data_IF_777293872111
#
_entry.id   IF_777293872111
#
_cell.length_a   1.000
_cell.length_b   1.000
_cell.length_c   1.000
_cell.angle_alpha   90.00
_cell.angle_beta   90.00
_cell.angle_gamma   90.00
#
_symmetry.space_group_name_H-M   'P 1'
#
loop_
_entity.id
_entity.type
_entity.pdbx_description
1 polymer ?
#
# COMPACT_ATOMS: atom_id res chain seq x y z
N UNK A 1 16.36 1.39 -0.95
CA UNK A 1 15.66 2.68 -1.54
C UNK A 1 14.35 2.77 -1.57
N UNK A 2 14.37 4.00 -1.35
CA UNK A 2 12.57 3.95 -0.26
C UNK A 2 11.60 4.32 -1.54
N UNK A 3 10.81 3.83 -1.85
CA UNK A 3 9.77 3.94 -3.24
C UNK A 3 8.81 5.02 -2.40
N UNK A 4 8.66 5.38 -1.34
CA UNK A 4 7.41 5.81 -0.80
C UNK A 4 8.04 7.86 -0.55
N UNK A 5 9.21 7.74 -1.10
CA UNK A 5 9.81 9.43 -1.43
C UNK A 5 9.45 9.66 -2.39
N UNK A 6 9.10 8.87 -3.67
CA UNK A 6 8.98 9.07 -4.56
C UNK A 6 7.68 9.92 -5.01
N UNK A 7 7.72 10.70 -6.21
CA UNK A 7 6.27 11.71 -6.46
C UNK A 7 5.61 11.30 -7.29
N UNK A 8 4.26 11.24 -7.61
CA UNK A 8 3.43 11.54 -8.89
C UNK A 8 3.79 12.58 -9.65
N UNK A 9 3.55 13.62 -8.53
CA UNK A 9 3.75 15.45 -9.42
C UNK A 9 5.60 15.48 -10.06
N UNK A 10 5.66 15.89 -11.14
CA UNK A 10 7.18 16.21 -11.41
C UNK A 10 7.79 14.95 -11.28
N UNK A 11 7.24 13.58 -11.80
CA UNK A 11 8.21 12.70 -11.50
C UNK A 11 9.87 12.20 -11.64
N UNK A 12 10.09 13.09 -12.94
CA UNK A 12 11.13 13.73 -13.28
C UNK A 12 12.29 13.55 -11.77
N UNK A 13 11.45 14.36 -10.89
CA UNK A 13 12.28 14.70 -9.92
C UNK A 13 12.78 13.66 -8.68
N UNK A 14 12.32 12.55 -9.35
CA UNK A 14 12.39 10.72 -8.60
C UNK A 14 14.23 10.49 -8.97
N UNK A 15 14.39 10.84 -10.25
CA UNK A 15 15.59 10.15 -10.76
C UNK A 15 16.75 11.07 -9.80
N UNK A 16 16.82 12.11 -9.20
CA UNK A 16 17.65 12.78 -8.20
C UNK A 16 17.60 12.51 -7.06
N UNK A 17 16.29 11.81 -6.49
CA UNK A 17 15.80 11.35 -4.48
C UNK A 17 16.37 9.70 -4.81
N UNK A 18 16.47 9.11 -6.27
CA UNK A 18 17.27 7.98 -6.31
C UNK A 18 18.58 7.77 -6.14
N UNK A 19 19.23 8.76 -6.96
CA UNK A 19 20.83 9.23 -7.16
C UNK A 19 21.52 9.18 -5.70
N UNK A 20 20.66 10.26 -4.75
CA UNK A 20 20.82 10.52 -3.43
C UNK A 20 20.61 9.36 -2.46
N UNK A 21 19.55 9.18 -2.19
CA UNK A 21 19.48 7.49 -1.36
C UNK A 21 20.24 6.46 -2.02
N UNK A 22 20.33 6.28 -3.11
CA UNK A 22 21.52 5.36 -3.52
C UNK A 22 22.99 5.69 -2.76
N UNK A 23 23.67 6.78 -2.92
CA UNK A 23 25.13 7.39 -2.29
C UNK A 23 24.57 7.04 -0.72
N UNK A 24 23.87 7.43 -0.25
CA UNK A 24 23.59 7.33 1.37
C UNK A 24 23.53 5.74 1.73
N UNK A 25 23.63 4.77 0.75
CA UNK A 25 23.86 3.43 1.12
C UNK A 25 24.88 2.43 0.41
N UNK A 26 25.48 3.18 -0.09
CA UNK A 26 26.70 2.88 -1.18
C UNK A 26 28.02 3.42 -0.30
N UNK A 27 28.29 4.84 0.19
CA UNK A 27 29.15 5.59 0.35
C UNK A 27 30.02 5.06 1.21
N UNK A 28 29.68 4.72 2.85
CA UNK A 28 30.42 3.93 3.80
C UNK A 28 30.62 2.24 3.09
N UNK A 29 32.10 2.28 2.94
CA UNK A 29 32.91 0.75 3.00
C UNK A 29 32.74 -0.01 3.69
N UNK A 30 32.18 0.21 5.24
CA UNK A 30 32.32 -0.49 6.42
C UNK A 30 31.03 -1.12 6.44
N UNK A 31 29.34 -0.26 6.21
CA UNK A 31 28.02 -0.08 6.37
C UNK A 31 27.74 -0.40 5.16
N UNK A 32 28.62 -0.30 3.71
CA UNK A 32 27.34 0.04 2.53
C UNK A 32 26.37 -1.14 2.37
N UNK A 33 25.43 -1.47 1.79
CA UNK A 33 24.43 -2.35 1.09
C UNK A 33 25.30 -3.31 0.54
N UNK A 34 25.08 -4.48 0.70
CA UNK A 34 26.07 -5.50 -0.30
C UNK A 34 25.30 -5.85 -1.55
N UNK A 35 24.07 -5.29 -1.38
CA UNK A 35 23.02 -5.22 -2.65
C UNK A 35 21.95 -4.49 -2.76
N UNK A 36 21.89 -3.67 -4.38
CA UNK A 36 21.01 -2.44 -4.27
C UNK A 36 19.87 -2.72 -5.09
N UNK A 37 18.59 -2.17 -4.87
CA UNK A 37 17.63 -2.77 -5.86
C UNK A 37 17.46 -0.73 -5.82
N UNK A 38 17.27 -0.14 -6.73
CA UNK A 38 16.80 1.21 -7.46
C UNK A 38 15.40 1.13 -7.59
N UNK A 39 14.13 1.87 -7.43
CA UNK A 39 12.64 2.17 -7.71
C UNK A 39 13.39 2.41 -9.81
N UNK A 40 12.25 2.45 -10.13
CA UNK A 40 12.08 3.12 -11.35
C UNK A 40 11.37 5.09 -11.05
N UNK A 41 11.64 5.92 -12.00
CA UNK A 41 11.68 7.55 -11.95
C UNK A 41 10.34 7.58 -11.74
N UNK A 42 9.07 6.75 -12.41
CA UNK A 42 7.71 7.10 -12.84
C UNK A 42 7.14 5.76 -11.64
N UNK A 43 7.63 5.02 -11.10
CA UNK A 43 7.03 4.09 -10.22
C UNK A 43 5.72 4.75 -9.46
N UNK A 44 5.37 5.81 -9.00
CA UNK A 44 4.60 6.56 -8.38
C UNK A 44 3.63 6.79 -9.76
N UNK A 45 3.29 6.64 -10.60
CA UNK A 45 2.66 6.83 -11.54
C UNK A 45 1.68 4.94 -12.13
N UNK A 46 2.68 4.31 -11.84
CA UNK A 46 2.26 2.42 -11.80
C UNK A 46 3.42 1.74 -12.41
N UNK A 47 3.10 0.28 -13.10
CA UNK A 47 4.10 -0.35 -13.13
C UNK A 47 5.10 0.11 -14.05
N UNK A 48 6.88 0.05 -14.21
CA UNK A 48 7.85 0.78 -15.00
C UNK A 48 7.82 -0.22 -15.94
N UNK A 49 8.12 0.74 -17.14
CA UNK A 49 8.51 0.16 -18.61
C UNK A 49 10.14 -0.47 -18.91
N UNK A 50 10.12 -1.62 -19.62
CA UNK A 50 11.55 -2.28 -19.62
C UNK A 50 12.91 -0.96 -19.90
N UNK A 51 11.95 0.39 -20.37
CA UNK A 51 12.96 1.61 -20.55
C UNK A 51 13.25 2.22 -18.87
N UNK A 52 12.86 2.31 -18.67
CA UNK A 52 12.51 3.15 -17.11
C UNK A 52 13.32 1.59 -15.98
N UNK A 53 13.19 0.85 -16.42
CA UNK A 53 13.80 -0.03 -15.29
C UNK A 53 15.53 -0.23 -16.16
N UNK A 54 15.90 0.19 -17.08
CA UNK A 54 16.99 0.01 -17.50
C UNK A 54 18.06 1.64 -16.90
N UNK A 55 17.25 2.67 -16.65
CA UNK A 55 17.62 3.75 -16.38
C UNK A 55 17.89 3.54 -15.00
N UNK A 56 17.37 2.73 -14.19
CA UNK A 56 17.85 2.23 -12.55
C UNK A 56 19.06 1.66 -12.55
N UNK A 57 19.13 0.70 -13.49
CA UNK A 57 20.24 0.15 -13.90
C UNK A 57 21.55 0.92 -14.19
N UNK A 58 21.36 1.69 -14.90
CA UNK A 58 22.29 2.52 -15.51
C UNK A 58 22.54 3.24 -14.27
N UNK A 59 22.05 4.19 -13.71
CA UNK A 59 22.12 4.80 -12.50
C UNK A 59 23.91 4.11 -11.64
N UNK A 60 23.24 2.79 -11.48
CA UNK A 60 23.92 1.82 -10.85
C UNK A 60 25.28 1.95 -11.51
N UNK A 61 25.56 1.41 -12.26
CA UNK A 61 26.30 1.12 -13.22
C UNK A 61 27.48 2.28 -13.51
N UNK A 62 26.78 3.90 -13.73
CA UNK A 62 27.41 4.52 -13.53
C UNK A 62 28.14 4.76 -12.30
N UNK A 63 27.84 4.52 -11.09
CA UNK A 63 28.37 4.69 -9.69
C UNK A 63 29.19 3.36 -9.89
N UNK A 64 29.00 2.73 -10.45
CA UNK A 64 29.65 1.28 -10.35
C UNK A 64 31.06 1.95 -11.33
N UNK A 65 30.86 2.02 -12.15
CA UNK A 65 32.48 1.91 -13.30
C UNK A 65 32.53 3.65 -14.14
N UNK A 66 31.90 4.50 -13.39
CA UNK A 66 32.46 6.15 -14.27
C UNK A 66 32.89 6.85 -12.81
N UNK A 67 32.46 6.41 -11.60
CA UNK A 67 32.75 7.06 -10.47
C UNK A 67 34.08 5.61 -9.81
N UNK A 68 35.06 6.60 -9.03
CA UNK A 68 35.71 6.73 -7.98
C UNK A 68 35.46 5.97 -6.71
N UNK A 69 33.78 6.24 -6.32
CA UNK A 69 33.62 6.43 -4.80
C UNK A 69 33.18 4.87 -4.33
N UNK A 70 33.52 3.87 -4.91
CA UNK A 70 33.01 2.56 -4.60
C UNK A 70 34.99 2.30 -4.00
N UNK A 71 36.06 3.01 -4.73
CA UNK A 71 37.06 2.59 -4.41
C UNK A 71 37.79 2.68 -3.08
N UNK A 72 37.59 3.91 -2.95
CA UNK A 72 38.40 4.46 -1.46
C UNK A 72 37.69 3.90 -0.18
N UNK A 73 38.89 3.81 0.79
CA UNK A 73 38.50 3.42 2.19
C UNK A 73 37.05 4.01 2.77
N UNK A 74 37.07 3.58 4.01
CA UNK A 74 35.37 3.97 4.50
C UNK A 74 35.70 5.98 4.54
N UNK A 75 34.81 6.80 3.78
CA UNK A 75 35.12 8.16 3.49
C UNK A 75 34.52 8.78 4.75
N UNK A 76 34.05 8.26 5.55
CA UNK A 76 33.39 8.64 7.27
C UNK A 76 34.36 8.34 8.34
N UNK A 77 35.54 7.84 8.04
CA UNK A 77 36.32 7.35 8.82
C UNK A 77 36.81 9.04 9.36
N UNK A 78 36.66 9.15 10.89
CA UNK A 78 36.96 10.45 11.80
C UNK A 78 36.27 11.54 11.79
N UNK A 79 34.36 11.34 10.71
CA UNK A 79 33.77 12.32 10.65
C UNK A 79 33.48 12.29 11.96
N UNK A 80 33.52 13.21 13.28
CA UNK A 80 32.75 13.59 14.56
C UNK A 80 31.38 13.75 14.74
N UNK A 81 30.72 14.08 13.34
CA UNK A 81 29.19 14.46 13.03
C UNK A 81 28.66 13.06 12.46
N UNK A 82 28.97 12.17 12.01
CA UNK A 82 28.68 11.25 11.53
C UNK A 82 28.67 9.77 12.49
N UNK A 83 30.02 10.06 13.24
CA UNK A 83 30.18 8.94 14.41
C UNK A 83 29.18 9.36 15.17
N UNK A 84 28.66 10.55 15.78
CA UNK A 84 27.62 10.86 16.84
C UNK A 84 26.56 10.94 16.17
N UNK A 85 25.91 10.84 15.57
CA UNK A 85 24.55 10.40 14.83
C UNK A 85 24.53 8.82 14.59
N UNK A 86 25.45 8.29 14.28
CA UNK A 86 25.33 6.51 14.24
C UNK A 86 25.41 6.31 15.73
N UNK A 87 26.05 6.49 16.81
CA UNK A 87 26.11 6.15 17.96
C UNK A 87 24.48 6.71 18.85
N UNK A 88 23.89 7.72 18.37
CA UNK A 88 22.79 8.25 18.67
C UNK A 88 21.59 7.36 18.40
N UNK A 89 21.77 7.03 16.80
CA UNK A 89 20.69 6.15 16.13
C UNK A 89 20.82 4.74 16.75
N UNK A 90 22.03 3.94 17.43
CA UNK A 90 22.09 2.53 17.63
C UNK A 90 21.83 3.39 18.96
N UNK A 91 21.41 4.14 20.19
CA UNK A 91 21.81 3.74 21.64
C UNK A 91 19.73 4.10 20.81
N UNK A 92 19.18 4.93 20.42
CA UNK A 92 17.52 4.78 20.17
C UNK A 92 17.41 3.77 19.55
N UNK A 93 17.96 3.12 18.84
CA UNK A 93 17.50 1.84 17.67
C UNK A 93 17.45 0.58 19.05
N UNK A 94 18.15 0.43 20.62
CA UNK A 94 18.93 -0.46 21.65
C UNK A 94 17.96 -0.15 22.41
N UNK A 95 17.29 0.99 22.96
CA UNK A 95 16.11 1.76 23.58
C UNK A 95 14.54 1.23 23.10
N UNK A 96 14.02 0.93 21.98
CA UNK A 96 13.19 0.31 21.08
C UNK A 96 13.22 -1.31 21.46
N UNK A 97 14.51 -1.80 21.23
CA UNK A 97 14.33 -3.09 21.05
C UNK A 97 14.26 -3.44 22.62
N UNK A 98 14.93 -2.87 23.82
CA UNK A 98 14.69 -3.30 25.13
C UNK A 98 13.05 -3.10 25.60
N UNK A 99 12.29 -2.27 25.11
CA UNK A 99 11.07 -2.05 25.18
C UNK A 99 10.20 -3.23 24.62
N UNK A 100 10.85 -3.62 23.37
CA UNK A 100 9.59 -4.68 22.37
C UNK A 100 9.87 -5.99 23.53
N UNK A 101 11.34 -6.18 24.02
CA UNK A 101 11.61 -7.49 24.61
C UNK A 101 10.74 -7.28 25.94
N UNK A 102 10.75 -5.94 26.72
CA UNK A 102 10.10 -5.64 27.88
C UNK A 102 8.21 -6.10 27.35
N UNK A 103 7.83 -5.69 26.70
CA UNK A 103 6.44 -6.50 26.16
C UNK A 103 6.15 -7.57 25.89
N UNK A 104 7.45 -8.35 26.00
CA UNK A 104 6.91 -10.03 25.70
C UNK A 104 7.69 -10.66 24.41
N UNK A 105 8.15 -9.27 23.35
CA UNK A 105 8.51 -9.50 22.35
C UNK A 105 7.24 -9.05 21.39
N UNK A 106 8.08 -9.04 19.71
CA UNK A 106 7.45 -8.33 18.69
C UNK A 106 6.12 -8.87 18.29
N UNK A 107 5.84 -9.89 18.80
CA UNK A 107 4.43 -11.22 18.15
C UNK A 107 3.70 -10.60 18.76
N UNK A 108 3.79 -10.73 20.01
CA UNK A 108 2.87 -10.46 21.73
C UNK A 108 2.43 -8.86 21.45
N UNK A 109 3.47 -7.92 20.77
CA UNK A 109 3.04 -6.49 20.84
C UNK A 109 2.61 -6.12 19.43
N UNK A 110 2.53 -6.71 18.09
CA UNK A 110 2.60 -6.24 16.62
C UNK A 110 1.28 -5.49 16.72
N UNK A 111 -0.05 -5.43 17.81
CA UNK A 111 -0.94 -3.97 17.65
C UNK A 111 -0.06 -2.68 17.99
N UNK A 112 0.78 -2.68 18.96
CA UNK A 112 1.42 -2.01 19.29
C UNK A 112 2.44 -1.06 18.25
N UNK A 113 3.14 -1.90 18.09
CA UNK A 113 4.62 -1.43 16.91
C UNK A 113 3.25 -0.75 15.34
N UNK A 114 1.93 -1.68 15.28
CA UNK A 114 1.47 -1.69 14.12
C UNK A 114 0.75 0.10 14.04
N UNK A 115 0.19 0.41 15.32
CA UNK A 115 0.08 1.80 15.88
C UNK A 115 1.30 2.78 16.12
N UNK A 116 2.22 2.41 16.16
CA UNK A 116 3.25 3.46 16.43
C UNK A 116 4.14 3.66 14.93
N UNK A 117 3.70 2.57 13.90
CA UNK A 117 4.10 2.87 12.57
C UNK A 117 3.18 3.88 11.98
N UNK A 118 1.55 4.10 11.87
CA UNK A 118 0.69 4.40 11.77
C UNK A 118 0.68 6.01 12.11
N UNK A 119 0.76 6.48 13.63
CA UNK A 119 1.40 7.26 13.91
C UNK A 119 2.40 8.15 13.93
N UNK A 120 3.70 7.32 13.30
CA UNK A 120 4.72 8.75 12.94
C UNK A 120 4.22 8.75 11.29
N UNK A 121 3.99 8.01 10.68
CA UNK A 121 2.94 8.11 8.80
C UNK A 121 2.53 9.41 8.83
N UNK A 122 0.93 9.23 10.05
CA UNK A 122 0.21 10.28 10.44
C UNK A 122 1.06 11.82 10.75
N UNK A 123 2.39 11.41 11.50
CA UNK A 123 2.96 13.08 11.84
C UNK A 123 3.81 13.09 10.71
N UNK A 124 4.41 12.50 10.00
CA UNK A 124 5.11 12.97 8.48
C UNK A 124 3.75 13.66 7.61
N UNK A 125 2.62 12.64 7.56
CA UNK A 125 1.89 13.48 6.49
C UNK A 125 1.39 14.75 6.59
N UNK A 126 0.73 15.04 8.25
CA UNK A 126 0.92 16.56 8.51
C UNK A 126 2.13 17.20 8.20
N UNK A 127 3.44 17.13 8.83
CA UNK A 127 4.40 18.25 8.17
C UNK A 127 4.56 18.30 7.01
N UNK A 128 4.05 17.48 6.09
CA UNK A 128 4.10 17.55 4.79
C UNK A 128 3.21 18.69 4.29
N UNK A 129 1.93 18.46 4.47
CA UNK A 129 0.57 19.52 4.43
C UNK A 129 0.79 20.62 4.76
N UNK A 130 1.65 21.25 6.36
CA UNK A 130 1.69 22.29 6.81
C UNK A 130 2.91 23.02 6.47
N UNK A 131 3.74 22.28 5.07
CA UNK A 131 4.91 22.69 4.55
C UNK A 131 6.32 22.97 5.51
N UNK A 132 6.06 22.41 7.22
CA UNK A 132 7.42 21.75 7.79
C UNK A 132 8.55 21.34 7.27
N UNK A 133 7.54 20.42 6.56
CA UNK A 133 8.59 19.40 5.65
C UNK A 133 7.90 19.54 4.10
N UNK A 134 9.23 20.05 3.31
CA UNK A 134 9.04 20.56 1.62
C UNK A 134 8.94 19.29 1.00
N UNK A 135 8.09 18.80 0.36
CA UNK A 135 8.59 17.79 -1.07
C UNK A 135 8.43 18.94 -2.58
N UNK A 136 9.15 18.88 -2.74
CA UNK A 136 9.49 19.81 -4.52
C UNK A 136 8.56 19.22 -5.51
N UNK A 137 7.90 19.81 -5.94
CA UNK A 137 7.13 19.16 -6.80
C UNK A 137 5.67 19.07 -6.61
N UNK A 138 5.31 19.26 -4.90
CA UNK A 138 4.56 18.50 -4.35
C UNK A 138 3.64 20.01 -3.53
N UNK A 139 3.91 19.78 -2.83
CA UNK A 139 3.78 21.50 -1.54
C UNK A 139 4.56 22.67 -2.13
N UNK A 140 5.63 22.52 -2.45
CA UNK A 140 6.52 23.83 -3.07
C UNK A 140 7.26 23.80 -4.35
N UNK A 141 7.36 24.79 -5.27
CA UNK A 141 7.86 24.77 -5.98
C UNK A 141 7.16 24.16 -7.65
N UNK A 142 5.79 24.12 -6.82
CA UNK A 142 4.53 22.89 -8.20
C UNK A 142 4.78 24.15 -9.33
N UNK A 143 5.28 25.12 -9.75
CA UNK A 143 5.59 25.36 -11.43
C UNK A 143 6.15 24.36 -12.08
N UNK A 144 5.78 23.95 -13.46
CA UNK A 144 6.30 23.55 -14.09
C UNK A 144 6.01 23.49 -15.96
N UNK A 145 6.77 22.47 -16.56
CA UNK A 145 6.81 22.61 -18.02
C UNK A 145 6.29 21.53 -18.54
N UNK A 146 5.54 21.21 -19.52
CA UNK A 146 5.04 20.21 -19.53
C UNK A 146 6.38 19.06 -20.25
N UNK A 147 6.22 17.74 -19.26
CA UNK A 147 7.36 16.47 -19.56
C UNK A 147 7.41 16.15 -20.68
N UNK A 148 8.60 15.57 -21.25
CA UNK A 148 8.20 14.85 -22.72
C UNK A 148 8.23 13.62 -22.09
N UNK A 149 8.76 13.45 -20.96
CA UNK A 149 8.80 12.01 -20.49
C UNK A 149 7.63 11.43 -19.89
N UNK A 150 6.61 12.67 -20.34
CA UNK A 150 5.10 12.17 -19.76
C UNK A 150 3.98 11.77 -21.00
N UNK A 151 2.44 11.41 -20.57
CA UNK A 151 1.72 10.97 -21.58
C UNK A 151 1.40 9.09 -21.35
N UNK A 152 0.49 9.43 -22.71
CA UNK A 152 -0.02 7.82 -22.72
C UNK A 152 0.79 7.12 -22.93
N UNK A 153 1.07 5.94 -22.14
CA UNK A 153 1.74 4.85 -22.61
C UNK A 153 3.13 4.64 -21.75
N UNK A 154 2.91 5.58 -20.79
CA UNK A 154 3.96 5.36 -19.84
C UNK A 154 4.56 4.58 -18.70
N UNK A 155 3.63 4.05 -18.68
CA UNK A 155 3.33 2.73 -17.45
C UNK A 155 2.94 1.50 -18.37
N UNK A 156 3.45 0.54 -17.68
CA UNK A 156 2.78 -0.58 -18.06
C UNK A 156 1.73 -0.99 -17.45
N UNK A 157 0.64 -1.44 -18.73
CA UNK A 157 -1.01 -1.84 -18.49
C UNK A 157 -0.70 -3.16 -18.91
N UNK A 158 -1.02 -3.85 -17.72
CA UNK A 158 -1.36 -5.46 -17.80
C UNK A 158 -3.15 -5.79 -18.78
N UNK A 159 -2.62 -6.77 -19.66
CA UNK A 159 -3.96 -7.32 -20.09
C UNK A 159 -4.55 -8.22 -19.59
N UNK A 160 -6.34 -7.70 -19.50
CA UNK A 160 -6.94 -8.71 -18.80
C UNK A 160 -7.17 -10.10 -19.18
N UNK A 161 -6.90 -9.88 -20.43
CA UNK A 161 -6.40 -11.87 -21.17
C UNK A 161 -5.80 -12.74 -20.55
N UNK A 162 -4.89 -11.82 -20.15
CA UNK A 162 -3.89 -13.06 -19.09
C UNK A 162 -4.89 -13.85 -18.16
N UNK A 163 -5.05 -12.88 -17.20
CA UNK A 163 -6.17 -13.49 -16.40
C UNK A 163 -6.91 -14.68 -16.87
N UNK A 164 -7.51 -14.67 -18.21
CA UNK A 164 -8.67 -15.66 -18.75
C UNK A 164 -7.57 -16.89 -19.14
N UNK A 165 -6.83 -16.22 -19.68
CA UNK A 165 -5.44 -17.63 -20.31
C UNK A 165 -4.97 -18.49 -19.01
N UNK A 166 -4.28 -17.39 -17.96
CA UNK A 166 -4.14 -18.29 -16.80
C UNK A 166 -5.33 -18.97 -16.15
N UNK A 167 -6.54 -18.83 -15.98
CA UNK A 167 -7.51 -20.11 -16.10
C UNK A 167 -7.78 -21.12 -16.46
N UNK A 168 -7.74 -20.65 -17.89
CA UNK A 168 -7.72 -21.79 -18.76
C UNK A 168 -6.49 -22.96 -18.94
N UNK A 169 -5.40 -22.45 -18.60
CA UNK A 169 -4.47 -23.13 -18.35
C UNK A 169 -4.12 -24.16 -17.06
N UNK A 170 -4.38 -23.54 -16.30
CA UNK A 170 -4.69 -24.23 -14.64
C UNK A 170 -5.83 -25.53 -14.58
N UNK A 171 -7.24 -24.71 -15.60
CA UNK A 171 -7.84 -26.28 -16.00
C UNK A 171 -7.56 -27.80 -16.44
N UNK A 172 -6.88 -26.78 -17.91
CA UNK A 172 -6.34 -27.88 -18.63
C UNK A 172 -5.33 -28.60 -17.81
N UNK A 173 -4.48 -28.26 -16.76
CA UNK A 173 -3.38 -28.96 -15.96
C UNK A 173 -3.64 -29.37 -15.32
N UNK A 174 -5.38 -28.92 -14.48
CA UNK A 174 -5.85 -29.97 -13.67
C UNK A 174 -6.56 -31.42 -14.49
N UNK A 175 -6.78 -31.30 -15.41
CA UNK A 175 -7.02 -32.08 -16.12
C UNK A 175 -6.69 -33.30 -16.49
N UNK A 176 -5.19 -32.95 -16.89
CA UNK A 176 -3.99 -33.77 -17.38
C UNK A 176 -3.49 -34.90 -16.42
N UNK A 177 -3.14 -33.49 -15.38
CA UNK A 177 -2.33 -34.44 -13.63
C UNK A 177 -2.57 -36.08 -13.16
N UNK A 178 -2.04 -36.44 -12.60
CA UNK A 178 -2.05 -37.76 -11.99
C UNK A 178 -2.65 -37.13 -10.48
N UNK A 179 -4.07 -37.05 -10.74
CA UNK A 179 -5.09 -36.07 -9.48
C UNK A 179 -5.08 -37.49 -8.14
N UNK A 180 -4.65 -38.69 -8.16
CA UNK A 180 -4.83 -39.48 -7.35
C UNK A 180 -3.04 -39.17 -6.17
N UNK A 181 -1.93 -39.26 -7.33
CA UNK A 181 -1.10 -38.54 -6.64
C UNK A 181 -1.20 -37.17 -5.90
N UNK A 182 -1.26 -35.94 -6.63
CA UNK A 182 -2.04 -34.97 -5.75
C UNK A 182 -3.00 -34.75 -4.62
N UNK A 183 -3.98 -35.76 -4.95
CA UNK A 183 -4.71 -36.12 -3.34
C UNK A 183 -4.03 -36.70 -2.20
N UNK A 184 -3.51 -37.70 -2.23
CA UNK A 184 -2.27 -38.51 -1.26
C UNK A 184 -1.44 -37.15 -1.07
N UNK A 185 -0.60 -37.06 -1.75
CA UNK A 185 0.08 -35.44 -1.11
C UNK A 185 -0.19 -34.33 -0.33
N UNK A 186 -1.60 -34.09 -0.60
CA UNK A 186 -2.59 -33.31 0.15
C UNK A 186 -3.07 -33.45 1.56
N UNK A 187 -3.03 -35.00 1.56
CA UNK A 187 -3.52 -35.71 2.83
C UNK A 187 -2.34 -35.47 3.52
N UNK A 188 -1.22 -35.69 2.84
CA UNK A 188 -0.15 -36.08 3.75
C UNK A 188 0.70 -34.65 4.43
N UNK A 189 0.18 -33.38 3.05
CA UNK A 189 0.45 -32.02 3.61
C UNK A 189 -0.75 -31.59 4.81
N UNK A 190 -1.64 -32.04 4.82
CA UNK A 190 -2.77 -31.96 5.98
C UNK A 190 -2.16 -32.60 7.44
N UNK A 191 -1.92 -34.05 6.88
CA UNK A 191 -1.28 -34.72 8.51
C UNK A 191 -0.18 -34.17 9.05
N UNK A 192 0.80 -33.37 8.41
CA UNK A 192 2.05 -32.59 8.52
C UNK A 192 2.15 -31.70 9.48
N UNK A 193 0.72 -30.74 9.09
CA UNK A 193 0.34 -29.59 9.04
C UNK A 193 -0.44 -29.37 10.53
N UNK A 194 -1.48 -30.48 10.88
CA UNK A 194 -1.79 -30.81 11.93
C UNK A 194 -0.93 -31.53 13.11
N UNK A 195 -0.18 -31.73 12.79
CA UNK A 195 1.36 -32.22 13.37
C UNK A 195 2.37 -31.61 13.85
N UNK A 196 3.41 -31.83 14.61
CA UNK A 196 4.64 -30.48 14.58
C UNK A 196 5.51 -31.31 13.79
N UNK A 197 5.13 -32.14 12.53
CA UNK A 197 5.77 -32.41 11.29
C UNK A 197 6.20 -31.43 10.44
N UNK A 198 7.56 -31.71 9.66
CA UNK A 198 8.09 -30.61 8.35
C UNK A 198 7.06 -30.85 7.03
N UNK A 199 6.55 -29.67 6.86
CA UNK A 199 5.44 -29.30 6.27
C UNK A 199 6.50 -29.49 4.50
N UNK A 200 7.64 -29.52 4.57
CA UNK A 200 8.08 -28.63 3.65
C UNK A 200 8.13 -30.07 2.55
N UNK A 201 8.29 -31.66 3.37
CA UNK A 201 8.11 -32.39 2.35
C UNK A 201 7.39 -32.66 1.96
N UNK A 202 5.91 -32.81 2.44
CA UNK A 202 5.08 -33.08 1.53
C UNK A 202 4.23 -32.09 0.55
N UNK A 203 5.25 -30.81 0.70
CA UNK A 203 4.58 -29.58 -0.43
C UNK A 203 5.80 -29.62 -1.24
N UNK A 204 6.29 -30.27 -0.99
CA UNK A 204 7.96 -30.82 -2.50
C UNK A 204 6.95 -31.89 -3.23
N UNK A 205 6.58 -32.79 -2.55
CA UNK A 205 5.64 -33.88 -3.32
C UNK A 205 4.68 -33.50 -3.99
N UNK A 206 3.72 -32.68 -3.54
CA UNK A 206 2.86 -32.13 -3.94
C UNK A 206 3.09 -31.29 -5.20
N UNK A 207 3.77 -30.44 -5.39
CA UNK A 207 4.47 -29.37 -6.06
C UNK A 207 4.90 -30.04 -7.36
N UNK A 208 5.57 -31.43 -6.93
CA UNK A 208 5.83 -32.61 -8.15
C UNK A 208 4.73 -33.65 -8.77
N UNK A 209 3.97 -33.68 -7.88
CA UNK A 209 2.58 -34.01 -8.21
C UNK A 209 1.83 -33.50 -9.28
N UNK A 210 1.89 -32.03 -9.22
CA UNK A 210 1.32 -31.45 -9.83
C UNK A 210 0.34 -30.42 -9.16
N UNK A 211 0.37 -30.61 -7.87
CA UNK A 211 -1.02 -29.38 -6.87
C UNK A 211 -0.77 -28.38 -7.17
N UNK A 212 -1.65 -27.65 -7.07
CA UNK A 212 -1.40 -25.83 -7.06
C UNK A 212 -1.14 -24.78 -6.12
N UNK A 213 -0.60 -23.76 -6.10
CA UNK A 213 -0.54 -23.07 -4.79
C UNK A 213 -1.92 -22.75 -4.25
N UNK A 214 -2.91 -22.54 -4.94
CA UNK A 214 -4.54 -22.66 -4.40
C UNK A 214 -4.53 -24.07 -3.69
N UNK A 215 -4.06 -25.00 -4.06
CA UNK A 215 -4.58 -26.29 -2.96
C UNK A 215 -3.84 -26.40 -2.16
N UNK A 216 -2.41 -25.80 -2.15
CA UNK A 216 -1.59 -26.29 -0.95
C UNK A 216 -2.21 -25.09 0.13
N UNK A 217 -2.15 -24.00 -0.52
CA UNK A 217 -2.77 -23.30 0.94
C UNK A 217 -4.06 -22.98 1.46
N UNK A 218 -5.11 -24.18 0.62
CA UNK A 218 -6.22 -24.51 0.66
C UNK A 218 -6.19 -25.22 1.85
N UNK A 219 -5.30 -26.25 2.12
CA UNK A 219 -5.33 -27.34 3.28
C UNK A 219 -4.83 -26.57 4.02
N UNK A 220 -3.73 -25.62 4.33
CA UNK A 220 -3.01 -25.23 5.32
C UNK A 220 -3.66 -23.85 5.98
N UNK A 221 -4.97 -23.49 5.07
CA UNK A 221 -6.18 -22.44 5.61
C UNK A 221 -6.97 -23.41 6.15
N UNK A 222 -7.26 -24.48 6.01
CA UNK A 222 -8.27 -25.48 6.74
C UNK A 222 -7.78 -25.99 8.29
N UNK A 223 -6.74 -25.92 8.58
CA UNK A 223 -5.47 -26.35 9.24
C UNK A 223 -5.57 -25.13 10.37
N UNK A 224 -4.77 -24.26 9.56
CA UNK A 224 -4.72 -23.28 10.21
C UNK A 224 -5.55 -21.82 10.59
N UNK A 225 -6.20 -21.54 9.67
CA UNK A 225 -7.47 -20.38 9.66
C UNK A 225 -6.58 -19.11 8.82
N UNK A 226 -7.03 -18.85 8.87
CA UNK A 226 -6.67 -16.93 8.14
C UNK A 226 -6.57 -16.25 9.43
N UNK A 227 -5.12 -15.76 9.12
CA UNK A 227 -4.70 -14.50 9.93
C UNK A 227 -5.60 -12.86 9.58
N UNK A 228 -5.97 -12.37 10.48
CA UNK A 228 -6.31 -11.10 10.37
C UNK A 228 -5.77 -10.18 11.20
N UNK A 229 -4.68 -9.48 10.19
CA UNK A 229 -3.70 -8.09 10.56
C UNK A 229 -4.77 -6.88 11.24
N UNK A 230 -4.21 -6.33 12.73
CA UNK A 230 -4.21 -5.72 13.05
C UNK A 230 -4.47 -4.37 11.86
N UNK A 231 -5.20 -3.26 12.74
CA UNK A 231 -5.20 -1.82 11.62
C UNK A 231 -4.57 -0.76 11.91
N UNK A 232 -4.15 -1.01 13.59
CA UNK A 232 -3.39 0.38 14.17
C UNK A 232 -3.67 1.38 14.22
N UNK A 233 -5.06 1.59 13.44
CA UNK A 233 -5.89 2.98 13.23
C UNK A 233 -6.65 3.31 14.76
N UNK A 234 -6.49 2.72 15.47
CA UNK A 234 -7.05 3.12 16.89
C UNK A 234 -6.20 3.28 17.92
N UNK A 235 -5.02 3.40 17.35
CA UNK A 235 -3.65 3.93 18.27
C UNK A 235 -3.49 5.26 17.79
N UNK A 236 -3.55 5.80 16.82
CA UNK A 236 -3.44 7.24 16.03
C UNK A 236 -4.04 7.95 16.21
N UNK A 237 -4.41 8.36 17.58
CA UNK A 237 -5.36 9.30 18.12
C UNK A 237 -4.23 10.68 18.44
N UNK A 238 -4.75 11.73 17.21
CA UNK A 238 -3.91 12.65 17.21
C UNK A 238 -5.07 13.87 17.72
N UNK A 239 -3.79 15.00 18.66
CA UNK A 239 -4.97 16.40 18.75
C UNK A 239 -5.31 17.01 17.38
N UNK A 240 -6.52 17.87 17.18
CA UNK A 240 -7.25 18.74 16.17
C UNK A 240 -6.67 19.59 15.88
N UNK A 241 -5.21 20.18 15.57
CA UNK A 241 -5.10 21.27 14.76
C UNK A 241 -5.15 21.32 13.52
N UNK A 242 -4.87 22.78 13.35
CA UNK A 242 -5.09 23.21 11.48
C UNK A 242 -6.31 22.76 10.79
N UNK A 243 -6.31 22.27 9.27
CA UNK A 243 -7.16 22.75 8.47
C UNK A 243 -8.21 21.47 8.64
N UNK A 244 -8.04 20.04 9.10
CA UNK A 244 -9.08 19.33 9.17
C UNK A 244 -9.70 19.60 10.78
N UNK A 245 -9.92 20.80 11.39
CA UNK A 245 -10.57 21.32 12.65
C UNK A 245 -11.82 22.20 11.72
N UNK A 246 -11.31 22.66 10.58
CA UNK A 246 -12.44 23.08 9.73
C UNK A 246 -13.20 21.94 8.95
N UNK A 247 -12.71 21.49 8.90
CA UNK A 247 -13.16 20.11 7.90
C UNK A 247 -14.21 19.36 9.19
N UNK A 248 -14.03 19.59 10.85
CA UNK A 248 -14.19 19.09 11.45
C UNK A 248 -15.95 20.13 12.10
N UNK A 249 -15.52 21.21 12.12
CA UNK A 249 -16.64 22.57 12.11
C UNK A 249 -17.59 22.34 11.25
N UNK A 250 -17.54 22.16 9.57
CA UNK A 250 -18.65 21.72 8.79
C UNK A 250 -19.12 20.24 8.86
N UNK A 251 -18.41 19.07 9.32
CA UNK A 251 -19.44 17.62 9.57
C UNK A 251 -20.28 18.46 10.82
N UNK A 252 -19.75 18.69 11.73
CA UNK A 252 -20.66 19.19 12.98
C UNK A 252 -22.56 19.60 12.24
N UNK A 253 -22.07 20.39 11.35
CA UNK A 253 -22.79 21.03 10.31
C UNK A 253 -24.56 20.46 9.49
N UNK A 254 -23.48 18.96 9.57
CA UNK A 254 -24.44 17.91 8.33
C UNK A 254 -25.38 17.39 9.04
N UNK A 255 -26.46 17.90 8.62
CA UNK A 255 -27.93 16.86 9.15
C UNK A 255 -27.83 15.68 9.52
N UNK A 256 -28.49 15.35 10.62
CA UNK A 256 -28.05 13.45 11.04
C UNK A 256 -27.35 13.11 11.30
N UNK A 257 -26.15 13.91 11.97
CA UNK A 257 -25.05 13.73 12.81
C UNK A 257 -23.89 13.70 11.96
N UNK A 258 -22.81 13.14 12.63
CA UNK A 258 -21.33 13.03 11.84
C UNK A 258 -21.40 11.74 10.56
N UNK A 259 -21.05 11.83 9.24
CA UNK A 259 -21.19 10.96 8.03
C UNK A 259 -20.62 9.72 8.97
N UNK A 260 -20.33 8.63 8.05
CA UNK A 260 -19.42 7.59 8.52
C UNK A 260 -19.39 6.73 6.94
N UNK A 261 -17.88 6.70 7.17
CA UNK A 261 -17.29 5.94 6.23
C UNK A 261 -16.38 4.63 6.30
N UNK A 262 -17.18 3.92 5.70
CA UNK A 262 -16.36 2.80 5.30
C UNK A 262 -15.34 2.52 4.37
N UNK A 263 -14.28 2.86 5.02
CA UNK A 263 -12.54 2.55 4.03
C UNK A 263 -12.16 1.23 3.93
N UNK A 264 -12.03 0.59 2.57
CA UNK A 264 -11.92 -0.86 2.29
C UNK A 264 -10.70 -1.22 1.30
N UNK A 265 -10.48 -2.14 1.45
CA UNK A 265 -9.35 -2.54 0.00
C UNK A 265 -9.66 -4.01 -0.58
N UNK A 266 -10.03 -3.77 -1.58
CA UNK A 266 -10.54 -4.92 -2.37
C UNK A 266 -9.69 -5.63 -2.41
N UNK A 267 -9.41 -7.00 -2.86
CA UNK A 267 -8.50 -8.09 -3.67
C UNK A 267 -7.31 -8.93 -3.07
N UNK A 268 -6.37 -8.33 -3.50
CA UNK A 268 -5.36 -9.08 -2.69
C UNK A 268 -4.29 -7.67 -2.10
N UNK A 269 -4.03 -6.68 -2.54
CA UNK A 269 -3.76 -5.33 -2.68
C UNK A 269 -3.25 -5.64 -0.76
N UNK A 270 -1.72 -5.34 -0.63
CA UNK A 270 -1.93 -5.45 1.22
C UNK A 270 -0.85 -3.78 1.42
N UNK A 271 -1.37 -2.53 0.33
CA UNK A 271 -0.84 -0.99 0.64
C UNK A 271 -1.52 -0.67 1.95
N UNK A 272 -1.67 -0.74 2.73
CA UNK A 272 -2.43 -0.22 4.02
C UNK A 272 -1.90 1.44 4.38
N UNK A 273 -0.91 1.65 4.31
CA UNK A 273 -0.88 3.45 4.60
C UNK A 273 -1.56 4.18 3.91
N UNK A 274 -2.10 4.30 2.76
CA UNK A 274 -3.05 5.27 2.42
C UNK A 274 -4.10 4.90 2.82
N UNK A 275 -4.84 3.92 3.16
CA UNK A 275 -6.31 3.73 3.52
C UNK A 275 -5.92 4.62 5.42
N UNK A 276 -5.60 3.27 5.76
CA UNK A 276 -4.71 4.00 7.44
C UNK A 276 -4.76 5.46 7.63
N UNK A 277 -3.99 6.32 6.56
CA UNK A 277 -4.50 7.53 6.61
C UNK A 277 -5.45 8.56 6.63
N UNK A 278 -5.80 8.13 5.76
CA UNK A 278 -7.46 8.10 5.36
C UNK A 278 -8.66 8.10 6.22
N UNK A 279 -8.94 6.70 7.08
CA UNK A 279 -9.30 6.37 8.25
C UNK A 279 -9.23 7.33 9.30
N UNK A 280 -7.58 7.53 10.07
CA UNK A 280 -7.31 8.73 10.93
C UNK A 280 -7.97 9.97 10.59
N UNK A 281 -7.69 10.24 9.12
CA UNK A 281 -7.65 12.12 8.92
C UNK A 281 -9.84 12.34 8.61
N UNK A 282 -9.97 11.21 8.37
CA UNK A 282 -11.53 11.14 8.34
C UNK A 282 -11.95 11.16 10.13
N UNK A 283 -11.92 10.52 10.66
CA UNK A 283 -11.89 10.76 12.38
C UNK A 283 -11.67 11.79 13.07
N UNK A 284 -10.36 12.35 12.69
CA UNK A 284 -9.89 13.71 12.91
C UNK A 284 -11.41 14.71 12.39
N UNK A 285 -11.34 14.66 11.33
CA UNK A 285 -12.13 15.96 10.44
C UNK A 285 -13.78 15.36 11.25
N UNK A 286 -13.78 14.26 12.20
CA UNK A 286 -15.06 14.31 12.82
C UNK A 286 -15.92 13.68 12.34
N UNK A 287 -16.10 12.34 11.59
CA UNK A 287 -16.75 11.36 10.80
C UNK A 287 -16.49 9.96 11.49
N UNK A 288 -17.57 9.27 11.47
CA UNK A 288 -17.45 7.75 11.85
C UNK A 288 -16.98 7.38 11.03
N UNK A 289 -15.50 6.10 11.27
CA UNK A 289 -14.78 5.19 10.59
C UNK A 289 -15.50 3.76 10.91
N UNK A 290 -15.29 3.14 9.88
CA UNK A 290 -15.21 1.80 9.58
C UNK A 290 -14.11 1.21 8.88
N UNK A 291 -13.16 0.46 9.32
CA UNK A 291 -12.22 -0.12 8.62
C UNK A 291 -11.41 -1.00 9.30
N UNK A 292 -12.10 -2.49 8.50
CA UNK A 292 -11.66 -3.79 8.71
C UNK A 292 -10.53 -4.59 8.00
N UNK A 293 -9.44 -3.82 7.77
CA UNK A 293 -8.08 -4.14 7.22
C UNK A 293 -8.50 -4.41 5.60
N UNK A 294 -7.42 -4.99 5.30
CA UNK A 294 -6.79 -5.30 3.96
C UNK A 294 -7.27 -7.06 3.75
N UNK A 295 -7.51 -6.92 2.41
CA UNK A 295 -7.77 -8.30 1.36
C UNK A 295 -8.87 -8.40 1.90
N UNK A 296 -10.38 -7.50 1.46
CA UNK A 296 -11.49 -7.94 1.91
C UNK A 296 -11.78 -8.55 -0.20
N UNK A 297 -12.70 -9.23 -0.29
CA UNK A 297 -13.75 -9.42 -0.85
C UNK A 297 -14.47 -8.69 -1.68
N UNK A 298 -15.28 -8.44 -2.25
CA UNK A 298 -15.96 -7.66 -3.32
C UNK A 298 -17.32 -7.77 -2.53
N UNK A 299 -17.47 -9.32 -2.61
CA UNK A 299 -18.37 -9.74 -1.59
C UNK A 299 -18.98 -9.43 -0.03
N UNK A 300 -17.34 -9.28 0.85
CA UNK A 300 -17.48 -8.63 1.76
C UNK A 300 -17.74 -7.02 2.32
N UNK A 301 -16.96 -6.43 1.34
CA UNK A 301 -17.32 -5.11 0.79
C UNK A 301 -18.67 -4.77 1.23
N UNK A 302 -19.60 -5.63 0.39
CA UNK A 302 -20.47 -5.32 0.55
C UNK A 302 -21.82 -5.57 1.23
N UNK A 303 -21.32 -6.77 1.84
CA UNK A 303 -21.75 -7.39 3.09
C UNK A 303 -21.78 -6.09 4.21
N UNK A 304 -20.22 -5.94 4.48
CA UNK A 304 -19.93 -4.67 5.53
C UNK A 304 -20.92 -3.57 4.94
N UNK A 305 -21.12 -3.05 3.78
CA UNK A 305 -21.41 -1.75 3.86
C UNK A 305 -23.22 -1.78 3.97
N UNK A 306 -23.65 -3.11 3.82
CA UNK A 306 -25.26 -3.73 4.29
C UNK A 306 -25.38 -3.45 5.33
N UNK A 307 -24.44 -3.88 6.44
CA UNK A 307 -24.75 -4.22 8.23
C UNK A 307 -24.31 -2.99 8.47
N UNK A 308 -23.12 -2.07 7.93
CA UNK A 308 -22.60 -1.13 8.69
C UNK A 308 -23.58 0.35 8.55
N UNK A 309 -24.15 0.62 7.48
CA UNK A 309 -24.95 1.36 6.59
C UNK A 309 -24.59 2.80 6.49
N UNK A 310 -23.16 2.46 6.18
CA UNK A 310 -22.20 4.08 5.62
C UNK A 310 -22.88 5.15 4.38
N UNK A 311 -22.50 6.28 4.88
CA UNK A 311 -22.89 7.46 3.89
C UNK A 311 -22.02 7.29 3.24
N UNK A 312 -20.91 6.30 3.23
CA UNK A 312 -19.96 6.36 1.87
C UNK A 312 -18.91 5.58 1.89
N UNK A 313 -18.17 5.05 0.77
CA UNK A 313 -17.75 3.69 0.60
C UNK A 313 -16.49 4.35 -0.06
N UNK A 314 -15.05 4.27 1.16
CA UNK A 314 -14.03 4.38 0.21
C UNK A 314 -12.92 3.23 -0.02
N UNK A 315 -12.54 3.08 -1.58
CA UNK A 315 -12.38 2.24 -2.12
C UNK A 315 -10.85 2.62 -2.02
N UNK A 316 -9.96 1.85 -1.52
CA UNK A 316 -8.07 2.47 -1.78
C UNK A 316 -7.28 1.17 -2.13
N UNK A 317 -7.22 1.12 -3.68
CA UNK A 317 -6.55 0.35 -4.49
C UNK A 317 -5.06 0.86 -5.30
N UNK A 318 -3.75 0.14 -4.48
CA UNK A 318 -2.77 0.43 -5.33
C UNK A 318 -2.18 -0.42 -6.10
N UNK A 319 -2.57 -1.47 -6.10
CA UNK A 319 -2.19 -2.96 -7.56
C UNK A 319 -2.85 -2.59 -8.67
N UNK A 320 -2.84 -1.86 -9.38
CA UNK A 320 -3.52 -1.40 -10.34
C UNK A 320 -4.65 -2.47 -11.07
N UNK A 321 -5.40 -2.80 -9.86
CA UNK A 321 -6.98 -3.97 -10.01
C UNK A 321 -7.93 -3.22 -10.22
N UNK A 322 -7.79 -2.15 -9.86
CA UNK A 322 -8.61 -1.05 -9.90
C UNK A 322 -9.89 -0.93 -11.06
N UNK A 323 -9.85 -1.24 -12.53
CA UNK A 323 -10.20 -1.52 -13.66
C UNK A 323 -11.12 -3.11 -13.51
N UNK A 324 -10.98 -4.26 -12.31
CA UNK A 324 -11.64 -5.35 -12.42
C UNK A 324 -12.12 -5.02 -11.03
N UNK A 325 -11.52 -4.84 -9.75
CA UNK A 325 -12.14 -4.43 -8.39
C UNK A 325 -13.30 -3.54 -8.46
N UNK A 326 -13.25 -2.55 -8.64
CA UNK A 326 -14.52 -1.74 -8.52
C UNK A 326 -16.06 -1.72 -8.73
N UNK A 327 -15.60 -1.99 -10.40
CA UNK A 327 -16.98 -2.71 -11.08
C UNK A 327 -17.89 -3.89 -10.31
N UNK A 328 -16.41 -5.13 -9.55
CA UNK A 328 -17.16 -5.97 -9.32
C UNK A 328 -17.63 -5.99 -7.92
N UNK A 329 -16.94 -4.51 -7.13
CA UNK A 329 -17.51 -4.36 -5.66
C UNK A 329 -19.17 -3.38 -6.18
N UNK A 330 -18.84 -2.41 -6.52
CA UNK A 330 -20.31 -1.91 -7.20
C UNK A 330 -21.20 -3.03 -7.44
N UNK A 331 -21.22 -3.59 -8.22
CA UNK A 331 -22.23 -5.35 -8.90
C UNK A 331 -22.69 -5.96 -7.87
N UNK A 332 -21.58 -6.07 -6.55
CA UNK A 332 -22.01 -6.67 -5.02
C UNK A 332 -22.89 -5.67 -4.66
N UNK A 333 -22.45 -4.37 -4.43
CA UNK A 333 -23.38 -3.28 -3.57
C UNK A 333 -24.86 -3.59 -4.47
N UNK A 334 -24.99 -3.45 -5.46
CA UNK A 334 -26.37 -3.41 -6.50
C UNK A 334 -27.26 -4.75 -5.87
N UNK A 335 -26.34 -6.05 -5.94
CA UNK A 335 -27.18 -7.01 -5.68
C UNK A 335 -27.38 -6.91 -4.28
N UNK A 336 -27.16 -6.90 -3.49
CA UNK A 336 -27.37 -6.36 -2.34
C UNK A 336 -28.33 -5.16 -1.53
N UNK A 337 -28.56 -4.58 -2.80
CA UNK A 337 -29.76 -3.61 -3.23
C UNK A 337 -29.14 -2.52 -1.60
N UNK A 338 -27.97 -2.34 -2.05
CA UNK A 338 -26.36 -0.98 -0.77
C UNK A 338 -26.79 -0.07 -2.25
N UNK A 339 -26.85 0.91 -1.40
CA UNK A 339 -27.45 2.34 -2.62
C UNK A 339 -26.79 3.34 -2.41
N UNK A 340 -25.63 3.07 -2.02
CA UNK A 340 -24.15 4.03 -1.29
C UNK A 340 -23.08 4.88 -1.85
N UNK A 341 -23.09 6.07 -2.25
CA UNK A 341 -21.81 6.51 -3.06
C UNK A 341 -20.37 5.60 -2.75
N UNK A 342 -19.54 5.34 -3.58
CA UNK A 342 -18.47 4.89 -4.36
C UNK A 342 -17.09 5.75 -4.21
N UNK A 343 -16.45 6.12 -3.83
CA UNK A 343 -15.32 6.97 -4.04
C UNK A 343 -13.76 5.80 -3.96
N UNK A 344 -13.14 6.55 -5.06
CA UNK A 344 -11.90 5.25 -5.01
C UNK A 344 -10.18 5.86 -5.31
N UNK A 345 -9.49 5.59 -4.10
CA UNK A 345 -8.10 6.35 -4.16
C UNK A 345 -6.51 5.49 -4.22
N UNK A 346 -6.04 5.60 -4.62
CA UNK A 346 -4.80 5.04 -5.11
C UNK A 346 -3.75 5.79 -6.54
N UNK A 347 -3.30 4.37 -6.79
CA UNK A 347 -2.30 4.59 -8.15
C UNK A 347 -3.34 4.37 -9.29
N UNK A 348 -3.82 5.68 -9.92
CA UNK A 348 -4.96 5.07 -10.93
C UNK A 348 -4.22 6.45 -12.27
N UNK A 349 -4.29 5.15 -13.19
CA UNK A 349 -4.08 6.40 -14.24
C UNK A 349 -5.08 7.05 -14.90
N UNK A 350 -4.62 8.46 -15.03
CA UNK A 350 -5.17 9.75 -15.58
C UNK A 350 -6.72 9.04 -16.66
N UNK A 351 -5.91 8.50 -17.30
CA UNK A 351 -7.16 7.74 -18.62
C UNK A 351 -7.88 7.00 -18.32
N UNK A 352 -7.95 6.06 -16.95
CA UNK A 352 -8.89 5.40 -16.47
C UNK A 352 -9.94 6.17 -15.75
N UNK A 353 -10.09 7.39 -15.12
CA UNK A 353 -10.64 8.35 -14.64
C UNK A 353 -11.88 8.28 -14.88
N UNK A 354 -12.36 8.28 -16.17
CA UNK A 354 -13.71 8.70 -17.05
C UNK A 354 -14.63 7.45 -17.33
N UNK A 355 -13.77 6.14 -17.04
CA UNK A 355 -14.25 4.99 -16.85
C UNK A 355 -14.60 4.63 -15.70
N UNK A 356 -14.23 4.63 -14.60
CA UNK A 356 -14.50 4.73 -13.05
C UNK A 356 -15.44 5.54 -13.13
N UNK A 357 -15.45 6.70 -13.50
CA UNK A 357 -16.99 7.44 -13.06
C UNK A 357 -17.91 7.25 -14.14
N UNK A 358 -17.86 6.61 -15.07
CA UNK A 358 -18.98 6.21 -16.32
C UNK A 358 -19.16 4.79 -15.31
N UNK A 359 -18.95 4.08 -14.34
CA UNK A 359 -19.52 2.62 -13.71
C UNK A 359 -19.92 3.04 -12.65
N UNK A 360 -19.95 4.41 -11.89
CA UNK A 360 -20.70 5.04 -10.79
C UNK A 360 -19.85 5.05 -9.80
N UNK A 361 -18.15 5.68 -9.72
CA UNK A 361 -17.93 6.32 -8.53
C UNK A 361 -17.71 7.36 -8.55
N UNK A 362 -18.32 7.73 -7.45
CA UNK A 362 -18.36 9.53 -7.02
C UNK A 362 -17.16 10.45 -7.52
N UNK A 363 -16.11 9.85 -6.84
CA UNK A 363 -14.64 10.70 -7.04
C UNK A 363 -13.36 9.52 -7.27
N UNK A 364 -12.51 10.60 -7.46
CA UNK A 364 -11.36 9.40 -7.66
C UNK A 364 -10.16 10.25 -7.32
N UNK A 365 -9.27 10.10 -6.56
CA UNK A 365 -7.98 10.34 -5.67
C UNK A 365 -6.69 9.87 -5.98
N UNK A 366 -5.58 10.55 -6.08
CA UNK A 366 -4.30 9.47 -6.39
C UNK A 366 -3.14 10.63 -5.71
N UNK A 367 -1.89 10.19 -5.59
CA UNK A 367 -1.08 10.73 -4.57
C UNK A 367 -0.52 12.22 -4.95
N UNK A 368 -1.40 12.77 -5.95
CA UNK A 368 -0.98 14.21 -6.14
C UNK A 368 -1.99 15.12 -5.73
N UNK A 369 -3.14 14.06 -5.04
CA UNK A 369 -4.08 14.39 -3.45
C UNK A 369 -3.44 14.23 -2.69
N UNK A 370 -2.36 15.12 -2.39
CA UNK A 370 -1.98 15.19 -1.28
C UNK A 370 -2.39 15.92 0.44
N UNK A 371 -3.32 17.03 0.22
CA UNK A 371 -4.02 18.09 1.17
C UNK A 371 -5.46 16.86 1.31
N UNK A 372 -5.10 16.02 2.53
CA UNK A 372 -5.88 15.20 3.49
C UNK A 372 -7.26 16.00 3.58
N UNK A 373 -7.48 17.24 4.35
CA UNK A 373 -8.12 18.38 4.62
C UNK A 373 -9.08 18.41 3.05
N UNK A 374 -8.67 18.30 2.09
CA UNK A 374 -9.53 18.72 1.16
C UNK A 374 -10.58 17.62 0.44
N UNK A 375 -9.44 16.31 0.56
CA UNK A 375 -10.43 14.95 0.59
C UNK A 375 -11.47 15.02 1.49
N UNK A 376 -11.16 14.97 2.74
CA UNK A 376 -12.23 14.92 3.80
C UNK A 376 -13.46 16.20 3.62
N UNK A 377 -13.36 17.02 3.17
CA UNK A 377 -14.36 18.08 3.21
C UNK A 377 -14.91 17.42 1.96
N UNK A 378 -14.36 17.03 0.32
CA UNK A 378 -15.23 17.14 -0.56
C UNK A 378 -16.21 15.52 0.23
N UNK A 379 -15.19 14.28 0.43
CA UNK A 379 -15.96 12.94 0.67
C UNK A 379 -17.09 13.55 1.70
N UNK A 380 -17.21 14.73 3.15
CA UNK A 380 -18.25 14.67 3.81
C UNK A 380 -19.57 15.45 2.77
N UNK A 381 -18.90 16.15 1.83
CA UNK A 381 -19.77 16.83 0.70
C UNK A 381 -20.61 15.72 0.36
N UNK A 382 -20.21 14.76 -0.40
CA UNK A 382 -20.27 13.56 -1.14
C UNK A 382 -21.72 12.92 -0.35
N UNK A 383 -21.25 12.48 1.17
CA UNK A 383 -21.67 12.07 2.21
C UNK A 383 -23.34 12.48 2.25
N UNK A 384 -22.82 13.96 2.46
CA UNK A 384 -24.07 15.41 3.15
C UNK A 384 -25.25 14.89 1.54
N UNK A 385 -24.77 14.82 0.48
CA UNK A 385 -25.49 15.08 -0.70
C UNK A 385 -26.41 13.93 -1.03
N UNK A 386 -25.70 12.69 -0.31
CA UNK A 386 -26.40 11.43 -1.00
C UNK A 386 -27.37 10.99 0.50
N UNK A 387 -26.62 11.27 1.96
CA UNK A 387 -27.53 10.99 2.79
C UNK A 387 -29.10 11.39 2.50
N UNK A 388 -29.91 10.16 2.79
CA UNK A 388 -31.35 9.82 2.36
C UNK A 388 -32.46 10.46 3.97
#
# INVERSE_FOLDING_TARGET
MNSLGLTEAQPENNIQRIVLEMLAVSLSKNARARSIQLPAWNEALGLPRPWDQQWSLRMQQVLAFETDLLEYADIFDGSTVIEKKTADLRDAAWAEYEEILAMGGAFESVDTLKGRLVKSMAERTRRIESSEQIVVGVNSYTEFEESPLGGEGNIVKVDHDVERQMIEDVVAWRAKRNDAAVQAALTELRLAAQGNDNIMDPSIALAKAGGTTGEWSGVLRQVFGEFRAPTGVAAAVGKRPGELAAVAAYVRTIPGGPPKLLVAKPGLDGHSSGAEQIAVAARDAGMEVVYSGIRLTPEQIAASARDEDPDVIGLSILSGSHMALVPAVIAELRKEGVDIPVVVGGIIPEEDRPVLLAAGVAAVYTPKDFRLSDIMRDIAEIAAANRK
#
